data_IF_475268067714
#
_entry.id   IF_475268067714
#
_cell.length_a   1.000
_cell.length_b   1.000
_cell.length_c   1.000
_cell.angle_alpha   90.00
_cell.angle_beta   90.00
_cell.angle_gamma   90.00
#
_symmetry.space_group_name_H-M   'P 1'
#
loop_
_entity.id
_entity.type
_entity.pdbx_description
1 polymer ?
#
# COMPACT_ATOMS: atom_id res chain seq x y z
N UNK A 1 15.26 17.94 23.05
CA UNK A 1 15.54 19.09 22.17
C UNK A 1 13.78 18.94 21.98
N UNK A 2 12.80 20.00 21.89
CA UNK A 2 11.51 19.81 21.70
C UNK A 2 10.85 19.41 20.08
N UNK A 3 10.88 18.49 19.62
CA UNK A 3 10.48 18.11 18.23
C UNK A 3 8.83 18.26 18.10
N UNK A 4 8.20 19.27 17.99
CA UNK A 4 6.71 19.89 17.75
C UNK A 4 5.99 18.37 17.17
N UNK A 5 5.21 17.62 18.66
CA UNK A 5 4.25 17.16 18.43
C UNK A 5 2.88 17.85 18.33
N UNK A 6 2.31 17.85 16.83
CA UNK A 6 1.24 18.27 16.43
C UNK A 6 0.44 17.98 17.47
N UNK A 7 -0.46 18.89 18.13
CA UNK A 7 -1.56 18.50 19.24
C UNK A 7 -2.59 17.89 18.59
N UNK A 8 -2.53 17.03 16.94
CA UNK A 8 -3.04 15.78 16.25
C UNK A 8 -2.86 14.55 16.74
N UNK A 9 -4.09 13.61 17.03
CA UNK A 9 -3.25 12.45 17.24
C UNK A 9 -2.96 11.54 16.19
N UNK A 10 -2.28 10.49 16.12
CA UNK A 10 -1.87 9.43 14.81
C UNK A 10 -2.59 8.30 14.59
N UNK A 11 -2.61 7.98 13.48
CA UNK A 11 -3.09 6.09 13.47
C UNK A 11 -2.61 6.09 12.47
N UNK A 12 -1.61 4.60 12.73
CA UNK A 12 -0.98 3.64 11.65
C UNK A 12 -1.93 2.83 11.38
N UNK A 13 -2.21 2.49 9.64
CA UNK A 13 -2.61 1.16 9.54
C UNK A 13 -1.61 0.32 8.45
N UNK A 14 -1.52 -0.96 8.89
CA UNK A 14 -0.76 -1.69 7.94
C UNK A 14 -1.21 -2.24 6.75
N UNK A 15 -0.97 -2.43 5.45
CA UNK A 15 -1.12 -3.26 4.76
C UNK A 15 -0.83 -4.88 4.91
N UNK A 16 -1.82 -5.40 5.30
CA UNK A 16 -1.64 -7.02 6.16
C UNK A 16 -0.61 -8.17 5.59
N UNK A 17 -1.43 -7.81 4.02
CA UNK A 17 -0.83 -9.35 3.21
C UNK A 17 0.59 -8.60 2.66
N UNK A 18 0.63 -7.37 2.16
CA UNK A 18 1.94 -6.73 1.75
C UNK A 18 3.05 -7.19 2.60
N UNK A 19 2.61 -6.65 3.31
CA UNK A 19 3.76 -6.64 4.81
C UNK A 19 4.35 -8.27 5.04
N UNK A 20 3.56 -8.96 5.29
CA UNK A 20 3.57 -10.56 5.04
C UNK A 20 4.12 -10.77 4.12
N UNK A 21 3.71 -10.42 3.03
CA UNK A 21 4.51 -11.42 1.56
C UNK A 21 5.70 -10.58 2.09
N UNK A 22 6.38 -9.60 2.42
CA UNK A 22 7.47 -8.20 2.33
C UNK A 22 8.61 -9.09 3.40
N UNK A 23 8.05 -9.83 3.93
CA UNK A 23 8.48 -10.30 5.20
C UNK A 23 8.82 -11.92 4.75
N UNK A 24 8.46 -12.51 4.04
CA UNK A 24 8.30 -13.55 3.42
C UNK A 24 9.62 -13.94 3.00
N UNK A 25 9.48 -13.03 1.90
CA UNK A 25 10.55 -12.84 0.55
C UNK A 25 12.11 -12.29 0.87
N UNK A 26 12.06 -11.14 2.02
CA UNK A 26 13.29 -11.00 3.15
C UNK A 26 14.04 -12.21 3.40
N UNK A 27 13.49 -13.28 3.72
CA UNK A 27 14.09 -14.35 4.28
C UNK A 27 14.07 -15.54 3.52
N UNK A 28 13.61 -15.61 2.49
CA UNK A 28 13.36 -16.80 1.81
C UNK A 28 14.12 -17.50 1.51
N UNK A 29 16.14 -16.93 1.57
CA UNK A 29 16.82 -18.02 1.04
C UNK A 29 17.48 -18.21 2.40
N UNK A 30 17.34 -18.13 3.45
CA UNK A 30 17.62 -18.22 4.63
C UNK A 30 16.20 -18.29 6.36
N UNK A 31 15.16 -19.42 5.57
CA UNK A 31 13.89 -19.34 6.23
C UNK A 31 14.14 -19.70 7.90
N UNK A 32 13.22 -19.54 8.29
CA UNK A 32 13.51 -19.23 9.72
C UNK A 32 12.30 -20.65 10.04
N UNK A 33 12.56 -21.71 10.86
CA UNK A 33 11.64 -22.92 10.83
C UNK A 33 11.64 -23.55 12.32
N UNK A 34 10.80 -23.76 12.67
CA UNK A 34 11.06 -24.52 14.08
C UNK A 34 11.33 -25.85 14.18
N UNK A 35 11.26 -26.23 15.47
CA UNK A 35 11.96 -27.46 15.51
C UNK A 35 10.94 -28.85 14.52
N UNK A 36 9.93 -28.11 14.49
CA UNK A 36 8.93 -29.19 14.19
C UNK A 36 8.27 -29.02 12.78
N UNK A 37 8.88 -27.92 12.09
CA UNK A 37 8.81 -27.82 10.67
C UNK A 37 8.20 -26.59 9.99
N UNK A 38 7.75 -26.09 11.14
CA UNK A 38 6.71 -24.73 10.47
C UNK A 38 7.70 -23.53 10.27
N UNK A 39 7.67 -23.17 9.18
CA UNK A 39 8.17 -21.75 8.94
C UNK A 39 7.64 -20.64 9.57
N UNK A 40 8.16 -20.03 10.00
CA UNK A 40 7.55 -18.27 10.88
C UNK A 40 8.86 -16.92 10.27
N UNK A 41 9.24 -16.93 8.88
CA UNK A 41 9.75 -16.00 8.06
C UNK A 41 8.65 -14.99 8.12
N UNK A 42 7.72 -15.13 8.07
CA UNK A 42 6.61 -13.89 7.17
C UNK A 42 6.29 -13.22 8.86
N UNK A 43 5.89 -14.23 9.98
CA UNK A 43 5.26 -13.32 10.68
C UNK A 43 6.93 -13.02 12.26
N UNK A 44 7.64 -13.45 11.66
CA UNK A 44 9.00 -12.83 12.45
C UNK A 44 8.92 -11.32 11.64
N UNK A 45 9.22 -11.40 10.94
CA UNK A 45 9.25 -9.80 9.81
C UNK A 45 8.34 -8.90 9.94
N UNK A 46 6.79 -9.56 10.35
CA UNK A 46 5.85 -8.88 10.64
C UNK A 46 5.94 -8.31 11.76
N UNK A 47 5.88 -9.45 12.97
CA UNK A 47 5.54 -8.82 13.98
C UNK A 47 7.08 -7.84 14.48
N UNK A 48 8.40 -7.98 14.03
CA UNK A 48 9.42 -7.55 13.78
C UNK A 48 8.72 -5.83 13.33
N UNK A 49 8.10 -5.43 12.14
CA UNK A 49 8.04 -4.48 11.61
C UNK A 49 7.25 -3.40 12.96
N UNK A 50 5.99 -3.98 13.52
CA UNK A 50 4.50 -3.82 14.63
C UNK A 50 5.34 -3.26 15.38
N UNK A 51 5.86 -3.85 15.82
CA UNK A 51 7.06 -3.90 17.30
C UNK A 51 7.76 -2.35 17.26
N UNK A 52 8.25 -2.07 15.94
CA UNK A 52 9.37 -1.29 15.83
C UNK A 52 8.87 -0.21 15.31
N UNK A 53 7.23 -0.13 14.66
CA UNK A 53 6.10 1.09 14.88
C UNK A 53 5.92 1.50 16.22
N UNK A 54 5.65 0.36 16.79
CA UNK A 54 5.40 0.69 18.11
C UNK A 54 5.47 1.54 19.02
N UNK A 55 7.38 0.75 19.45
CA UNK A 55 8.41 1.44 20.05
C UNK A 55 8.89 2.84 19.42
N UNK A 56 8.85 2.99 18.08
CA UNK A 56 9.63 3.92 18.00
C UNK A 56 8.59 5.51 17.36
N UNK A 57 7.77 5.04 16.86
CA UNK A 57 6.51 5.88 16.57
C UNK A 57 5.36 6.57 17.41
N UNK A 58 4.97 5.60 18.46
CA UNK A 58 4.57 5.13 19.58
C UNK A 58 2.98 5.72 19.46
N UNK A 59 2.08 5.32 18.27
CA UNK A 59 0.58 5.35 17.77
C UNK A 59 -0.45 5.67 18.42
N UNK A 60 -1.09 6.95 18.37
CA UNK A 60 -2.16 6.82 19.01
C UNK A 60 -3.27 5.75 18.89
N UNK A 61 -3.24 5.17 17.94
CA UNK A 61 -4.54 4.21 17.04
C UNK A 61 -3.43 3.45 16.09
N UNK A 62 -3.79 2.05 16.34
CA UNK A 62 -3.09 1.28 15.47
C UNK A 62 -4.28 0.23 14.73
N UNK A 63 -3.86 -0.12 13.73
CA UNK A 63 -4.90 -1.27 12.94
C UNK A 63 -4.33 -2.05 11.70
N UNK A 64 -4.52 -3.11 11.34
CA UNK A 64 -4.17 -4.08 10.23
C UNK A 64 -5.45 -4.36 9.39
N UNK A 65 -5.19 -3.99 8.31
CA UNK A 65 -5.87 -4.51 7.16
C UNK A 65 -5.51 -5.45 6.46
N UNK A 66 -6.62 -6.51 6.03
CA UNK A 66 -6.73 -7.74 5.36
C UNK A 66 -7.64 -8.07 3.97
N UNK A 67 -7.41 -8.34 2.84
CA UNK A 67 -8.12 -8.72 2.11
C UNK A 67 -8.66 -9.74 2.54
N UNK A 68 -10.18 -9.50 1.78
CA UNK A 68 -11.23 -10.73 2.31
C UNK A 68 -10.48 -12.15 0.56
N UNK A 69 -11.52 -13.10 0.99
CA UNK A 69 -11.68 -14.56 -0.21
C UNK A 69 -12.21 -14.11 -1.43
N UNK A 70 -13.24 -12.96 -1.13
CA UNK A 70 -14.14 -12.93 -1.75
C UNK A 70 -13.84 -12.22 -3.00
N UNK A 71 -14.41 -12.20 -3.86
CA UNK A 71 -13.83 -11.34 -5.07
C UNK A 71 -14.71 -9.77 -5.23
N UNK A 72 -13.88 -8.94 -5.33
CA UNK A 72 -14.60 -7.74 -4.97
C UNK A 72 -15.16 -7.01 -6.57
N UNK A 73 -15.67 -6.28 -6.55
CA UNK A 73 -16.44 -5.55 -7.22
C UNK A 73 -15.14 -4.96 -8.83
N UNK A 74 -14.24 -5.01 -8.77
CA UNK A 74 -13.01 -4.46 -9.71
C UNK A 74 -13.24 -6.05 -10.85
N UNK A 75 -13.23 -7.40 -9.87
CA UNK A 75 -13.21 -8.09 -10.96
C UNK A 75 -14.56 -8.70 -11.34
N UNK A 76 -15.54 -7.47 -11.15
CA UNK A 76 -16.81 -7.60 -12.17
C UNK A 76 -16.90 -6.33 -13.43
N UNK A 77 -16.05 -5.35 -13.36
CA UNK A 77 -15.56 -4.39 -14.10
C UNK A 77 -14.54 -4.86 -15.26
N UNK A 78 -13.40 -5.55 -14.68
CA UNK A 78 -12.07 -6.15 -14.96
C UNK A 78 -12.21 -7.61 -14.97
N UNK A 79 -12.83 -8.97 -15.59
CA UNK A 79 -12.15 -10.16 -15.02
C UNK A 79 -11.08 -10.58 -15.09
N UNK A 80 -9.90 -9.93 -16.07
CA UNK A 80 -8.51 -10.42 -16.16
C UNK A 80 -7.75 -9.58 -14.85
N UNK A 81 -8.38 -9.03 -13.89
CA UNK A 81 -8.07 -7.82 -13.03
C UNK A 81 -7.13 -8.77 -12.10
N UNK A 82 -5.56 -8.83 -11.72
CA UNK A 82 -5.06 -9.63 -10.96
C UNK A 82 -4.90 -11.33 -11.07
N UNK A 83 -5.36 -11.36 -12.48
CA UNK A 83 -5.71 -12.58 -12.80
C UNK A 83 -3.67 -13.51 -13.11
N UNK A 84 -2.78 -12.39 -13.06
CA UNK A 84 -1.43 -13.03 -13.27
C UNK A 84 -0.62 -12.90 -11.61
N UNK A 85 -1.49 -12.92 -10.91
CA UNK A 85 -0.91 -13.18 -9.68
C UNK A 85 -1.01 -14.74 -9.16
N UNK A 86 0.76 -14.86 -8.62
CA UNK A 86 1.04 -16.13 -8.06
C UNK A 86 0.14 -16.28 -7.20
N UNK A 87 -0.54 -17.58 -6.85
CA UNK A 87 -1.15 -17.67 -5.50
C UNK A 87 -0.23 -17.94 -4.42
N UNK A 88 -0.43 -17.26 -2.84
CA UNK A 88 0.11 -17.11 -2.34
C UNK A 88 1.30 -18.44 -1.73
N UNK A 89 2.24 -18.51 -0.99
CA UNK A 89 2.82 -19.43 -0.64
C UNK A 89 2.55 -20.41 0.25
N UNK A 90 2.85 -21.40 0.35
CA UNK A 90 2.17 -22.50 1.18
C UNK A 90 2.56 -22.63 2.60
N UNK A 91 3.48 -22.48 2.89
CA UNK A 91 4.62 -21.86 3.91
C UNK A 91 4.06 -20.52 4.71
N UNK A 92 3.63 -19.88 3.65
CA UNK A 92 3.21 -18.52 4.37
C UNK A 92 1.69 -18.91 4.46
N UNK A 93 0.41 -19.17 3.98
CA UNK A 93 -0.53 -19.88 4.20
C UNK A 93 -0.88 -20.73 6.06
N UNK A 94 0.08 -21.30 6.16
CA UNK A 94 -0.01 -22.02 7.14
C UNK A 94 0.53 -21.14 8.03
N UNK A 95 1.10 -19.95 8.46
CA UNK A 95 1.33 -18.74 9.15
C UNK A 95 0.20 -18.25 9.29
N UNK A 96 -0.88 -18.00 8.57
CA UNK A 96 -2.12 -17.19 8.68
C UNK A 96 -2.66 -16.97 10.25
N UNK A 97 -3.38 -18.66 10.61
CA UNK A 97 -3.62 -18.51 11.84
C UNK A 97 -3.21 -18.32 12.70
N UNK A 98 -2.25 -18.87 12.92
CA UNK A 98 -1.25 -17.92 13.76
C UNK A 98 -0.90 -16.55 13.76
N UNK A 99 -0.59 -16.10 12.93
CA UNK A 99 -0.50 -14.60 12.50
C UNK A 99 -2.34 -13.64 13.60
N UNK A 100 -3.51 -14.26 13.13
CA UNK A 100 -4.85 -14.10 14.18
C UNK A 100 -4.41 -13.91 15.41
N UNK A 101 -4.30 -15.32 16.21
CA UNK A 101 -4.12 -15.41 17.27
C UNK A 101 -2.56 -14.56 18.01
N UNK A 102 -1.95 -13.81 16.83
CA UNK A 102 -0.93 -12.69 17.48
C UNK A 102 -1.49 -11.41 17.70
N UNK A 103 -2.08 -11.26 16.47
CA UNK A 103 -3.16 -9.92 16.71
C UNK A 103 -3.81 -9.93 17.48
N UNK A 104 -4.65 -11.10 17.90
CA UNK A 104 -5.53 -10.79 19.33
C UNK A 104 -4.82 -10.64 20.54
N UNK A 105 -4.11 -11.20 20.38
CA UNK A 105 -3.32 -11.16 22.44
C UNK A 105 -2.32 -10.28 22.38
N UNK A 106 -2.08 -9.14 20.73
CA UNK A 106 -1.11 -7.95 21.48
C UNK A 106 -2.73 -7.02 20.78
N UNK A 107 -3.73 -7.00 21.09
CA UNK A 107 -4.81 -6.48 20.97
C UNK A 107 -4.80 -5.37 20.15
N UNK A 108 -4.25 -5.89 18.65
CA UNK A 108 -4.07 -4.94 17.30
C UNK A 108 -5.59 -5.58 16.49
N UNK A 109 -6.12 -4.59 16.36
CA UNK A 109 -7.75 -4.61 15.93
C UNK A 109 -7.01 -5.49 14.11
N UNK A 110 -7.63 -6.32 13.64
CA UNK A 110 -7.97 -6.38 12.10
C UNK A 110 -8.94 -6.18 11.67
N UNK A 111 -8.68 -5.57 10.38
CA UNK A 111 -9.84 -4.96 9.53
C UNK A 111 -10.07 -5.47 8.27
N UNK A 112 -11.22 -6.47 8.02
CA UNK A 112 -11.08 -7.22 6.90
C UNK A 112 -13.09 -6.94 6.20
N UNK A 113 -13.34 -6.53 5.52
CA UNK A 113 -14.61 -6.65 5.19
C UNK A 113 -14.76 -7.58 3.57
N UNK A 114 -15.77 -8.80 3.75
CA UNK A 114 -16.25 -9.42 2.18
C UNK A 114 -16.31 -8.63 0.93
N UNK A 115 -15.47 -8.63 -0.23
CA UNK A 115 -15.93 -7.88 -1.53
C UNK A 115 -14.92 -6.59 -1.40
N UNK A 116 -14.37 -6.52 -0.59
CA UNK A 116 -13.60 -5.16 -0.28
C UNK A 116 -12.28 -5.87 -0.44
N UNK A 117 -11.25 -4.64 -1.04
CA UNK A 117 -9.83 -5.18 -0.50
C UNK A 117 -9.02 -4.37 0.77
N UNK A 118 -8.18 -4.62 1.20
CA UNK A 118 -7.86 -3.96 2.23
C UNK A 118 -7.44 -2.59 1.68
N UNK A 119 -6.59 -2.15 0.44
CA UNK A 119 -6.94 -1.18 0.07
C UNK A 119 -7.65 0.06 0.63
N UNK A 120 -8.61 -0.44 0.42
CA UNK A 120 -10.67 0.73 0.22
C UNK A 120 -10.45 0.42 1.71
N UNK A 121 -10.10 -0.08 2.45
CA UNK A 121 -10.36 -0.08 3.95
C UNK A 121 -9.71 1.15 4.40
N UNK A 122 -8.37 0.33 4.10
CA UNK A 122 -7.25 1.87 4.63
C UNK A 122 -7.21 3.43 4.12
N UNK A 123 -8.07 3.58 2.58
CA UNK A 123 -7.88 4.64 2.47
C UNK A 123 -9.29 5.37 2.68
N UNK A 124 -10.67 4.36 2.60
CA UNK A 124 -11.55 4.68 3.89
C UNK A 124 -11.22 5.12 4.79
N UNK A 125 -10.50 4.70 5.91
CA UNK A 125 -10.11 5.05 7.44
C UNK A 125 -9.49 6.30 7.18
N UNK A 126 -8.32 6.49 6.32
CA UNK A 126 -6.99 7.52 6.67
C UNK A 126 -7.40 8.84 6.07
N UNK A 127 -8.97 8.98 5.42
CA UNK A 127 -9.66 10.16 4.68
C UNK A 127 -10.67 10.42 5.99
N UNK A 128 -11.16 9.62 6.54
CA UNK A 128 -12.52 9.68 7.50
C UNK A 128 -11.51 10.30 9.04
N UNK A 129 -10.14 9.50 9.64
CA UNK A 129 -9.34 10.30 10.24
C UNK A 129 -9.01 11.34 10.02
N UNK A 130 -8.02 12.11 8.97
CA UNK A 130 -8.02 13.37 8.32
C UNK A 130 -9.78 14.56 8.99
N UNK A 131 -10.26 13.73 8.63
CA UNK A 131 -11.31 14.69 9.37
C UNK A 131 -11.83 14.81 10.21
N UNK A 132 -11.29 13.86 10.92
CA UNK A 132 -11.59 14.05 12.36
C UNK A 132 -10.37 14.78 13.55
N UNK A 133 -9.54 15.44 12.37
CA UNK A 133 -8.50 16.03 12.77
C UNK A 133 -7.24 14.68 13.31
N UNK A 134 -6.98 13.54 12.76
CA UNK A 134 -5.90 12.95 13.23
C UNK A 134 -5.19 12.52 11.84
N UNK A 135 -3.69 12.60 12.51
CA UNK A 135 -2.88 12.31 11.14
C UNK A 135 -2.56 10.81 11.19
N UNK A 136 -2.54 10.41 9.78
CA UNK A 136 -2.64 9.11 9.06
C UNK A 136 -1.35 8.58 8.25
N UNK A 137 -0.71 7.68 8.91
CA UNK A 137 0.28 6.91 8.63
C UNK A 137 0.57 5.20 7.59
N UNK A 138 -0.07 5.64 6.48
CA UNK A 138 -0.77 4.05 5.71
C UNK A 138 1.13 3.25 5.84
N UNK A 139 0.88 2.06 6.45
CA UNK A 139 2.26 1.37 6.23
C UNK A 139 1.86 0.53 5.18
N UNK A 140 2.44 0.72 4.24
CA UNK A 140 2.50 -0.18 2.33
C UNK A 140 3.77 0.07 2.02
N UNK A 141 4.29 -0.78 0.93
CA UNK A 141 4.55 -0.36 -0.49
C UNK A 141 4.56 -0.34 -1.80
N UNK A 142 3.12 -0.59 -1.53
CA UNK A 142 1.92 -0.23 -2.36
C UNK A 142 1.99 1.39 -3.07
N UNK A 143 2.10 1.46 -4.42
CA UNK A 143 2.59 2.90 -5.35
C UNK A 143 0.80 3.58 -5.54
N UNK A 144 0.10 2.47 -5.00
CA UNK A 144 -1.40 2.85 -5.37
C UNK A 144 -2.03 3.97 -4.28
N UNK A 145 -1.48 3.51 -3.29
CA UNK A 145 -2.08 4.84 -1.89
C UNK A 145 -1.21 5.99 -2.04
N UNK A 146 -0.66 6.39 -3.31
CA UNK A 146 -0.04 7.36 -3.38
C UNK A 146 -0.95 8.44 -4.02
N UNK A 147 -1.99 8.45 -4.43
CA UNK A 147 -3.18 8.82 -4.55
C UNK A 147 -3.93 9.65 -3.19
N UNK A 148 -3.58 9.31 -2.10
CA UNK A 148 -3.91 9.23 -0.95
C UNK A 148 -3.35 10.28 -0.25
N UNK A 149 -2.15 10.85 -0.70
CA UNK A 149 -1.31 11.72 -0.01
C UNK A 149 -1.21 13.04 0.12
N UNK A 150 -1.38 13.61 1.01
CA UNK A 150 -1.40 15.15 1.71
C UNK A 150 -1.13 15.20 2.60
N UNK A 151 -1.33 16.52 3.31
CA UNK A 151 -0.72 17.17 4.78
C UNK A 151 -0.68 16.00 6.06
N UNK A 152 -1.80 15.62 5.75
CA UNK A 152 -2.32 14.91 6.79
C UNK A 152 -2.29 13.00 6.94
N UNK A 153 -2.09 12.53 5.60
CA UNK A 153 -1.81 11.16 5.29
C UNK A 153 -0.51 11.44 4.28
N UNK A 154 0.46 10.39 5.03
CA UNK A 154 1.48 9.97 5.06
C UNK A 154 1.86 8.07 4.26
N UNK A 155 2.51 7.90 3.26
CA UNK A 155 2.62 6.85 3.05
C UNK A 155 3.98 6.44 3.93
N UNK A 156 3.96 5.60 4.45
CA UNK A 156 5.12 5.07 5.37
C UNK A 156 5.52 3.75 4.78
N UNK A 157 6.08 3.77 3.83
CA UNK A 157 6.96 2.98 3.07
C UNK A 157 8.16 2.34 4.02
N UNK A 158 7.92 0.73 3.81
CA UNK A 158 9.59 0.37 4.26
C UNK A 158 10.43 0.33 3.42
N UNK A 159 11.35 0.65 4.36
CA UNK A 159 12.98 0.65 3.78
C UNK A 159 13.50 -0.25 2.40
N UNK A 160 14.26 -0.40 2.10
CA UNK A 160 14.79 -1.27 0.88
C UNK A 160 16.63 -1.39 1.28
N UNK A 161 16.55 -2.79 0.75
CA UNK A 161 18.03 -3.16 1.24
C UNK A 161 19.35 -1.93 0.92
N UNK A 162 18.96 -1.39 0.13
CA UNK A 162 19.74 -0.19 -0.28
C UNK A 162 19.63 0.93 0.93
N UNK A 163 18.26 1.21 1.34
CA UNK A 163 18.51 2.56 2.17
C UNK A 163 17.08 1.79 3.28
N UNK A 164 17.92 1.50 4.39
CA UNK A 164 17.27 0.08 5.47
C UNK A 164 16.09 1.20 6.29
N UNK A 165 16.11 2.67 6.31
CA UNK A 165 15.06 2.85 7.14
C UNK A 165 13.17 3.31 6.34
N UNK A 166 12.49 3.64 7.15
CA UNK A 166 11.11 3.94 6.04
C UNK A 166 11.32 5.24 5.41
N UNK A 167 10.80 4.83 4.33
CA UNK A 167 10.79 6.17 3.39
C UNK A 167 9.12 6.81 3.25
N UNK A 168 8.69 7.78 4.30
CA UNK A 168 7.66 8.69 4.68
C UNK A 168 7.80 9.65 3.16
N UNK A 169 6.56 9.38 2.27
CA UNK A 169 6.18 9.74 0.96
C UNK A 169 5.22 10.98 1.60
N UNK A 170 5.70 12.00 1.43
CA UNK A 170 5.20 13.72 1.25
C UNK A 170 4.79 14.03 0.01
N UNK A 171 3.70 14.91 -0.20
CA UNK A 171 3.37 15.36 -1.82
C UNK A 171 4.53 15.38 -2.73
N UNK A 172 5.71 15.94 -2.21
CA UNK A 172 7.15 16.49 -3.24
C UNK A 172 7.88 15.47 -3.06
N UNK A 173 7.99 13.96 -2.40
CA UNK A 173 8.70 12.76 -2.55
C UNK A 173 7.41 12.00 -3.62
N UNK A 174 6.10 12.37 -3.75
CA UNK A 174 5.03 11.67 -4.53
C UNK A 174 5.27 12.48 -5.58
N UNK A 175 5.39 13.66 -6.09
CA UNK A 175 6.08 14.27 -7.21
C UNK A 175 7.27 13.82 -8.09
N UNK A 176 8.57 13.85 -6.95
CA UNK A 176 9.94 13.11 -7.11
C UNK A 176 10.12 11.80 -8.07
N UNK A 177 9.18 11.40 -7.28
CA UNK A 177 9.41 9.89 -7.82
C UNK A 177 8.34 9.75 -8.99
N UNK A 178 7.61 10.16 -9.53
CA UNK A 178 6.67 10.17 -10.42
C UNK A 178 6.65 11.42 -11.43
N UNK A 179 6.92 12.84 -11.08
CA UNK A 179 6.98 13.51 -12.16
C UNK A 179 5.18 14.33 -11.95
N UNK A 180 4.19 13.81 -11.09
CA UNK A 180 2.93 14.21 -11.04
C UNK A 180 2.53 14.72 -9.12
N UNK A 181 1.95 15.25 -9.04
CA UNK A 181 1.03 15.25 -7.54
C UNK A 181 0.28 14.31 -7.30
N UNK A 182 0.03 13.86 -5.86
CA UNK A 182 -0.84 12.67 -5.70
C UNK A 182 -2.31 12.98 -6.16
N UNK A 183 -2.42 13.94 -6.45
CA UNK A 183 -3.76 14.11 -6.91
C UNK A 183 -3.97 13.76 -8.40
N UNK A 184 -2.98 13.47 -9.09
CA UNK A 184 -3.00 12.84 -10.27
C UNK A 184 -2.19 11.31 -10.39
N UNK A 185 -2.34 11.12 -9.55
CA UNK A 185 -1.69 9.38 -9.54
C UNK A 185 -2.53 8.69 -9.93
N UNK A 186 -4.04 9.18 -9.81
CA UNK A 186 -4.77 7.66 -10.37
C UNK A 186 -4.78 8.47 -11.68
N UNK A 187 -5.10 9.39 -12.46
CA UNK A 187 -4.72 10.10 -14.06
C UNK A 187 -3.53 9.41 -15.00
N UNK A 188 -2.14 9.42 -14.09
CA UNK A 188 -0.97 8.45 -14.29
C UNK A 188 -1.28 7.31 -14.51
N UNK A 189 -1.37 6.24 -13.70
CA UNK A 189 -1.87 4.97 -13.31
C UNK A 189 -2.86 4.15 -14.64
N UNK A 190 -4.15 5.55 -14.73
CA UNK A 190 -5.15 5.15 -16.02
C UNK A 190 -3.94 4.97 -17.31
N UNK A 191 -3.79 5.84 -17.86
CA UNK A 191 -2.91 6.12 -18.42
C UNK A 191 -1.87 4.90 -18.62
N UNK A 192 -0.88 4.73 -17.85
CA UNK A 192 0.01 3.82 -18.18
C UNK A 192 -0.01 2.41 -17.51
N UNK A 193 -0.92 2.29 -17.11
CA UNK A 193 -1.55 1.07 -16.61
C UNK A 193 -1.19 0.65 -15.57
N UNK A 194 -1.23 -0.90 -14.85
CA UNK A 194 -0.23 -1.31 -13.89
C UNK A 194 -0.23 -2.91 -13.96
N UNK A 195 0.86 -3.05 -14.45
CA UNK A 195 1.34 -4.27 -14.67
C UNK A 195 1.58 -5.71 -13.22
N UNK A 196 1.46 -4.84 -12.00
CA UNK A 196 0.79 -5.87 -10.93
C UNK A 196 -0.60 -6.14 -10.46
N UNK A 197 -1.48 -5.40 -11.07
CA UNK A 197 -2.73 -6.00 -11.35
C UNK A 197 -3.65 -6.24 -12.22
N UNK A 198 -2.30 -6.57 -13.55
CA UNK A 198 -2.49 -6.79 -14.52
C UNK A 198 -3.69 -5.62 -15.39
N UNK A 199 -3.33 -4.51 -14.89
CA UNK A 199 -4.43 -3.24 -15.84
C UNK A 199 -3.22 -2.76 -16.92
N UNK A 200 -3.97 -2.90 -18.05
CA UNK A 200 -2.87 -2.86 -19.65
C UNK A 200 -2.65 -1.58 -19.71
N UNK A 201 -3.65 -0.10 -19.58
CA UNK A 201 -3.61 0.95 -19.98
C UNK A 201 -3.31 1.27 -21.02
N UNK A 202 -2.66 2.70 -21.85
CA UNK A 202 -3.24 3.15 -23.16
C UNK A 202 -1.56 2.65 -23.84
N UNK A 203 -2.07 1.92 -24.83
CA UNK A 203 -0.94 1.14 -26.00
C UNK A 203 0.32 1.88 -26.29
N UNK A 204 1.53 2.02 -25.92
CA UNK A 204 2.66 2.89 -25.91
C UNK A 204 2.66 4.10 -25.63
N UNK A 205 2.06 4.14 -24.27
CA UNK A 205 2.08 5.65 -23.37
C UNK A 205 2.64 4.72 -21.98
N UNK A 206 4.01 5.05 -21.74
CA UNK A 206 4.74 4.79 -20.56
C UNK A 206 4.62 5.93 -19.41
N UNK A 207 5.36 5.59 -18.29
CA UNK A 207 5.17 6.94 -17.68
C UNK A 207 5.92 8.16 -18.12
N UNK A 208 6.64 8.35 -18.77
CA UNK A 208 7.07 9.73 -19.35
C UNK A 208 5.99 10.33 -20.24
N UNK A 209 5.15 9.84 -21.25
CA UNK A 209 4.14 9.96 -22.14
C UNK A 209 3.07 10.23 -21.12
N UNK A 210 2.55 9.38 -20.31
CA UNK A 210 1.61 9.67 -19.29
C UNK A 210 1.91 11.06 -18.88
N UNK A 211 2.79 11.67 -17.74
CA UNK A 211 3.28 12.72 -17.49
C UNK A 211 3.08 13.72 -18.35
N UNK A 212 3.76 13.56 -19.64
CA UNK A 212 3.58 14.84 -20.17
C UNK A 212 2.09 15.46 -20.72
N UNK A 213 1.28 14.03 -20.95
CA UNK A 213 -0.07 14.18 -21.32
C UNK A 213 -1.09 14.66 -20.14
N UNK A 214 -0.47 14.39 -18.88
CA UNK A 214 -1.19 14.95 -17.77
C UNK A 214 -0.95 16.71 -17.92
N UNK A 215 0.52 16.62 -18.22
CA UNK A 215 0.89 18.31 -18.32
C UNK A 215 0.22 18.91 -18.85
N UNK A 216 0.00 18.58 -20.38
CA UNK A 216 -0.81 19.07 -21.64
C UNK A 216 -2.12 19.15 -21.05
N UNK A 217 -2.69 18.51 -21.25
CA UNK A 217 -4.15 18.45 -21.26
C UNK A 217 -4.53 18.04 -19.37
N UNK A 218 -4.15 18.47 -18.35
CA UNK A 218 -4.64 18.39 -17.25
C UNK A 218 -4.88 16.98 -16.39
N UNK A 219 -5.67 15.92 -17.17
CA UNK A 219 -6.25 14.96 -16.94
C UNK A 219 -6.21 13.90 -17.73
N UNK A 220 -6.59 12.51 -17.47
CA UNK A 220 -6.39 11.25 -18.27
C UNK A 220 -7.83 11.66 -19.09
N UNK A 221 -8.98 12.22 -18.90
CA UNK A 221 -10.44 12.72 -19.91
C UNK A 221 -10.26 13.80 -20.66
N UNK A 222 -9.05 14.77 -20.17
CA UNK A 222 -8.35 15.93 -21.04
C UNK A 222 -7.51 15.35 -22.13
N UNK A 223 -6.65 14.42 -21.94
CA UNK A 223 -5.90 13.88 -22.43
C UNK A 223 -6.99 12.83 -23.87
N UNK A 224 -7.90 12.14 -23.28
CA UNK A 224 -8.67 11.45 -24.20
C UNK A 224 -9.46 12.29 -24.87
N UNK A 225 -10.31 13.22 -24.66
CA UNK A 225 -10.90 14.58 -25.24
C UNK A 225 -10.17 14.94 -26.85
N UNK A 226 -8.74 15.25 -26.38
CA UNK A 226 -7.99 15.38 -27.01
C UNK A 226 -7.01 14.59 -28.22
N UNK A 227 -7.40 13.23 -27.90
CA UNK A 227 -6.46 12.59 -28.73
C UNK A 227 -6.12 12.46 -30.11
N UNK A 228 -7.18 13.24 -30.53
CA UNK A 228 -6.83 13.60 -32.21
C UNK A 228 -5.62 14.61 -32.31
N UNK A 229 -5.04 14.74 -31.31
CA UNK A 229 -3.69 15.72 -31.43
C UNK A 229 -2.61 15.40 -30.91
N UNK A 230 -2.53 14.47 -29.66
CA UNK A 230 -1.43 13.74 -29.39
C UNK A 230 -0.68 12.77 -30.64
N UNK A 231 0.63 13.35 -30.69
CA UNK A 231 1.55 12.93 -31.54
C UNK A 231 2.52 12.04 -30.82
N UNK A 232 2.39 11.15 -31.88
CA UNK A 232 4.09 10.10 -31.04
C UNK A 232 5.03 10.64 -31.77
#
# INVERSE_FOLDING_TARGET
>A
MDSGKSGRKNLFIIDGHASLYRSHFALIRNPLITTYGLHTSALFGFLKQIMKILQEEDPDYFACAFDSKEKTFRHKIFPDYKATRKPMPEEMQEQLPHLWELLEAMNIPILKKPGVEADDIIGTLAIAAEKDGIDTYIVSGDKDFMQLINEHIRLYSPGTRKSPGPILYSPEKVYEKWGVYPEKIVDLLGLMGDSSDNVPGVAGVGVKTAVKLIREYGSLEGALENAHQVSN
#
